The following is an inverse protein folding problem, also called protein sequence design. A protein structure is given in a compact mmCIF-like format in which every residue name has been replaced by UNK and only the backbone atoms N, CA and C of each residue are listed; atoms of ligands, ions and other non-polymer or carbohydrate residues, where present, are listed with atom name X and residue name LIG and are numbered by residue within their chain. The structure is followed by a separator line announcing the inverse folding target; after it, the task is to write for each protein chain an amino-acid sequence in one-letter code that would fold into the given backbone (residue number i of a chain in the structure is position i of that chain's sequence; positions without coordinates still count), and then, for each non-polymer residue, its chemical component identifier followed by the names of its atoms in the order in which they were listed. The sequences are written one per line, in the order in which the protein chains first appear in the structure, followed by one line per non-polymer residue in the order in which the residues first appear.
data_IF_545702592985
#
_entry.id   IF_545702592985
#
_cell.length_a   1.000
_cell.length_b   1.000
_cell.length_c   1.000
_cell.angle_alpha   90.00
_cell.angle_beta   90.00
_cell.angle_gamma   90.00
#
_symmetry.space_group_name_H-M   'P 1'
#
loop_
_entity.id
_entity.type
_entity.pdbx_description
1 polymer ?
#
# COMPACT_ATOMS: atom_id res chain seq x y z
N UNK A 1 77.93 -40.57 -66.25
CA UNK A 1 76.70 -40.01 -66.57
C UNK A 1 75.65 -40.39 -66.01
N UNK A 2 75.12 -39.27 -65.37
CA UNK A 2 74.48 -38.99 -63.87
C UNK A 2 73.29 -38.32 -64.60
N UNK A 3 72.15 -38.66 -64.78
CA UNK A 3 70.92 -37.96 -64.83
C UNK A 3 70.50 -36.90 -63.70
N UNK A 4 70.55 -35.54 -63.62
CA UNK A 4 69.65 -34.70 -62.57
C UNK A 4 68.45 -34.91 -62.76
N UNK A 5 67.54 -34.87 -62.08
CA UNK A 5 66.20 -34.39 -62.03
C UNK A 5 65.63 -32.94 -61.94
N UNK A 6 64.64 -33.33 -62.85
CA UNK A 6 64.21 -31.82 -63.18
C UNK A 6 63.35 -31.29 -62.13
N UNK A 7 63.68 -29.96 -61.41
CA UNK A 7 62.59 -29.42 -60.54
C UNK A 7 61.68 -28.93 -60.78
N UNK A 8 60.19 -28.84 -61.00
CA UNK A 8 58.99 -28.52 -62.10
C UNK A 8 59.17 -27.22 -60.62
N UNK A 9 59.07 -26.18 -61.30
CA UNK A 9 58.43 -25.00 -60.52
C UNK A 9 57.03 -24.69 -60.70
N UNK A 10 57.04 -25.09 -59.28
CA UNK A 10 55.06 -24.82 -59.20
C UNK A 10 54.88 -23.28 -58.31
N UNK A 11 54.78 -22.65 -59.76
CA UNK A 11 54.06 -21.24 -59.65
C UNK A 11 52.89 -21.25 -58.99
N UNK A 12 53.10 -20.91 -57.36
CA UNK A 12 51.85 -20.40 -56.33
C UNK A 12 50.96 -19.75 -57.39
N UNK A 13 49.97 -20.09 -57.56
CA UNK A 13 48.74 -19.13 -58.28
C UNK A 13 48.32 -17.90 -57.30
N UNK A 14 48.81 -17.02 -56.94
CA UNK A 14 48.40 -15.92 -55.80
C UNK A 14 46.85 -15.33 -56.37
N UNK A 15 46.02 -15.89 -56.48
CA UNK A 15 44.39 -15.37 -55.96
C UNK A 15 44.50 -13.94 -56.03
N UNK A 16 44.77 -12.86 -56.90
CA UNK A 16 44.77 -11.49 -56.56
C UNK A 16 43.70 -10.90 -56.08
N UNK A 17 42.80 -10.49 -55.40
CA UNK A 17 41.76 -9.74 -54.54
C UNK A 17 41.58 -8.63 -55.40
N UNK A 18 40.41 -8.41 -56.52
CA UNK A 18 40.49 -7.51 -57.15
C UNK A 18 39.98 -5.95 -56.15
N UNK A 19 40.94 -4.75 -56.67
CA UNK A 19 41.31 -3.91 -55.65
C UNK A 19 40.25 -3.17 -54.84
N UNK A 20 38.99 -2.85 -55.48
CA UNK A 20 37.78 -2.85 -54.85
C UNK A 20 37.45 -3.57 -54.00
N UNK A 21 37.50 -5.42 -53.78
CA UNK A 21 37.14 -5.66 -52.38
C UNK A 21 37.91 -5.33 -51.38
N UNK A 22 39.40 -5.19 -51.62
CA UNK A 22 40.20 -4.48 -50.65
C UNK A 22 39.83 -3.35 -49.74
N UNK A 23 39.48 -2.61 -50.81
CA UNK A 23 38.89 -1.21 -50.28
C UNK A 23 37.46 -1.10 -49.58
N UNK A 24 36.53 -1.33 -50.42
CA UNK A 24 35.26 -1.28 -49.30
C UNK A 24 34.82 -2.48 -48.75
N UNK A 25 35.88 -3.53 -48.36
CA UNK A 25 35.32 -4.51 -47.58
C UNK A 25 35.65 -4.19 -45.85
N UNK A 26 36.65 -3.60 -45.82
CA UNK A 26 36.67 -2.80 -44.32
C UNK A 26 36.33 -1.86 -44.07
N UNK A 27 36.02 -1.01 -45.38
CA UNK A 27 34.77 -0.14 -44.63
C UNK A 27 33.62 -0.29 -44.28
N UNK A 28 32.51 -1.51 -44.98
CA UNK A 28 31.64 -1.70 -44.89
C UNK A 28 31.95 -2.45 -43.20
N UNK A 29 32.77 -3.12 -43.21
CA UNK A 29 33.35 -3.79 -41.37
C UNK A 29 33.06 -2.99 -40.81
N UNK A 30 33.66 -1.47 -41.08
CA UNK A 30 33.83 -0.41 -39.92
C UNK A 30 32.49 0.01 -39.95
N UNK A 31 31.64 0.32 -40.81
CA UNK A 31 30.22 0.66 -40.66
C UNK A 31 29.44 -0.17 -39.85
N UNK A 32 29.76 -1.14 -40.71
CA UNK A 32 28.84 -2.37 -39.34
C UNK A 32 29.64 -2.33 -37.84
N UNK A 33 30.53 -2.28 -37.68
CA UNK A 33 31.32 -2.36 -36.56
C UNK A 33 30.46 -1.21 -35.59
N UNK A 34 30.68 0.12 -36.21
CA UNK A 34 30.36 1.23 -35.60
C UNK A 34 28.97 1.44 -35.26
N UNK A 35 28.18 0.96 -36.31
CA UNK A 35 26.55 0.76 -36.14
C UNK A 35 26.07 -0.45 -34.99
N UNK A 36 26.75 -1.76 -34.95
CA UNK A 36 26.64 -2.63 -33.90
C UNK A 36 27.09 -2.04 -32.63
N UNK A 37 28.15 -1.25 -32.42
CA UNK A 37 28.52 -0.73 -31.44
C UNK A 37 27.58 -0.01 -30.78
N UNK A 38 27.01 1.13 -31.52
CA UNK A 38 26.29 2.03 -31.22
C UNK A 38 24.88 1.87 -30.84
N UNK A 39 24.13 0.57 -31.50
CA UNK A 39 23.45 -0.12 -30.78
C UNK A 39 23.10 -0.68 -29.70
N UNK A 40 24.59 -1.54 -29.82
CA UNK A 40 24.26 -2.02 -28.45
C UNK A 40 24.79 -0.92 -27.42
N UNK A 41 25.54 -0.11 -27.51
CA UNK A 41 25.59 0.70 -25.86
C UNK A 41 24.26 1.63 -25.50
N UNK A 42 23.52 2.21 -27.13
CA UNK A 42 21.92 2.29 -26.69
C UNK A 42 21.58 1.70 -26.28
N UNK A 43 21.30 0.54 -26.34
CA UNK A 43 20.48 -0.65 -25.60
C UNK A 43 20.71 -1.00 -24.09
N UNK A 44 22.00 -0.74 -23.81
CA UNK A 44 22.40 -0.96 -22.74
C UNK A 44 22.76 0.39 -21.81
N UNK A 45 22.29 1.39 -22.61
CA UNK A 45 22.16 2.70 -21.79
C UNK A 45 20.78 2.82 -21.78
N UNK A 46 19.91 2.32 -22.65
CA UNK A 46 18.27 2.80 -22.56
C UNK A 46 17.58 1.53 -20.95
N UNK A 47 18.16 0.46 -20.83
CA UNK A 47 18.20 -0.34 -19.89
C UNK A 47 18.19 -0.08 -18.56
N UNK A 48 19.55 0.60 -18.48
CA UNK A 48 19.91 1.55 -17.16
C UNK A 48 19.62 2.89 -16.88
N UNK A 49 18.65 3.42 -17.60
CA UNK A 49 17.69 4.59 -17.64
C UNK A 49 16.65 3.68 -17.14
N UNK A 50 15.87 2.54 -17.55
CA UNK A 50 14.95 1.85 -17.16
C UNK A 50 14.76 1.55 -15.61
N UNK A 51 15.82 1.12 -15.39
CA UNK A 51 16.35 0.77 -14.06
C UNK A 51 15.88 1.79 -12.90
N UNK A 52 16.71 2.95 -12.97
CA UNK A 52 17.24 4.10 -12.47
C UNK A 52 15.52 4.60 -12.11
N UNK A 53 15.38 5.25 -13.57
CA UNK A 53 13.69 5.48 -13.52
C UNK A 53 12.53 4.74 -12.80
N UNK A 54 12.80 3.23 -12.95
CA UNK A 54 11.47 2.69 -12.04
C UNK A 54 12.19 2.59 -10.67
N UNK A 55 13.55 2.81 -10.42
CA UNK A 55 14.12 2.27 -8.96
C UNK A 55 13.53 4.29 -8.39
N UNK A 56 13.38 5.32 -8.97
CA UNK A 56 13.30 6.71 -8.58
C UNK A 56 11.73 6.90 -8.65
N UNK A 57 10.76 5.98 -9.39
CA UNK A 57 9.40 6.25 -9.48
C UNK A 57 8.78 5.88 -8.26
N UNK A 58 9.37 4.25 -8.19
CA UNK A 58 9.19 3.52 -6.66
C UNK A 58 8.93 4.01 -5.87
N UNK A 59 10.19 4.70 -5.65
CA UNK A 59 11.19 4.94 -4.28
C UNK A 59 9.85 6.44 -3.35
N UNK A 60 9.77 7.44 -5.21
CA UNK A 60 8.67 8.51 -4.74
C UNK A 60 7.75 7.95 -4.52
N UNK A 61 6.73 7.45 -5.03
CA UNK A 61 5.89 6.49 -4.76
C UNK A 61 5.58 6.12 -3.37
N UNK A 62 6.51 5.14 -3.16
CA UNK A 62 6.63 4.54 -2.11
C UNK A 62 6.26 5.61 -0.41
N UNK A 63 7.56 6.62 -1.07
CA UNK A 63 7.51 7.96 0.39
C UNK A 63 6.61 8.82 0.61
N UNK A 64 5.71 8.86 -0.74
CA UNK A 64 4.46 9.94 -0.76
C UNK A 64 3.01 8.75 0.15
N UNK A 65 3.37 7.62 -0.04
CA UNK A 65 2.21 6.29 0.32
C UNK A 65 2.88 6.54 2.34
N UNK A 66 4.07 6.27 2.47
CA UNK A 66 4.05 6.88 3.43
C UNK A 66 4.08 7.37 4.68
N UNK A 67 4.46 8.84 4.12
CA UNK A 67 4.20 10.22 4.37
C UNK A 67 2.30 10.07 4.85
N UNK A 68 1.45 9.64 3.82
CA UNK A 68 0.31 9.81 3.87
C UNK A 68 -0.38 9.13 5.33
N UNK A 69 0.51 7.39 5.27
CA UNK A 69 0.39 6.73 6.09
C UNK A 69 0.62 7.49 7.60
N UNK A 70 1.80 7.59 7.66
CA UNK A 70 1.91 8.79 8.66
C UNK A 70 1.34 9.76 9.46
N UNK A 71 0.78 10.40 8.25
CA UNK A 71 0.01 11.97 8.82
C UNK A 71 -1.67 11.39 8.85
N UNK A 72 -2.14 11.13 8.32
CA UNK A 72 -3.27 9.79 8.63
C UNK A 72 -3.62 9.25 9.78
N UNK A 73 -2.18 8.32 10.38
CA UNK A 73 -2.84 7.48 11.46
C UNK A 73 -3.02 8.38 12.93
N UNK A 74 -1.47 8.88 12.65
CA UNK A 74 -1.19 10.25 13.62
C UNK A 74 -2.26 10.77 14.08
N UNK A 75 -3.22 11.02 13.35
CA UNK A 75 -4.14 11.71 13.79
C UNK A 75 -5.14 11.21 14.97
N UNK A 76 -5.57 9.95 14.62
CA UNK A 76 -5.72 9.50 15.48
C UNK A 76 -5.03 8.05 17.16
N UNK A 77 -4.03 8.69 16.86
CA UNK A 77 -2.77 8.72 17.98
C UNK A 77 -3.40 10.08 19.01
N UNK A 78 -3.29 11.10 18.31
CA UNK A 78 -3.13 11.99 19.06
C UNK A 78 -4.56 12.71 19.91
N UNK A 79 -5.81 11.82 18.96
CA UNK A 79 -6.55 12.18 19.25
C UNK A 79 -6.79 11.46 20.53
N UNK A 80 -7.18 10.12 20.78
CA UNK A 80 -7.08 8.92 21.60
C UNK A 80 -5.40 9.72 22.78
N UNK A 81 -4.45 10.35 22.70
CA UNK A 81 -3.73 11.10 23.95
C UNK A 81 -5.02 12.22 24.29
N UNK A 82 -5.11 13.33 23.70
CA UNK A 82 -5.82 14.36 24.19
C UNK A 82 -7.39 14.02 25.00
N UNK A 83 -7.90 13.00 24.10
CA UNK A 83 -9.33 12.34 24.96
C UNK A 83 -9.27 11.90 26.31
N UNK A 84 -7.74 11.22 26.16
CA UNK A 84 -7.90 10.39 27.62
C UNK A 84 -6.94 11.11 28.40
N UNK A 85 -6.16 12.84 28.12
CA UNK A 85 -5.31 13.87 29.16
C UNK A 85 -6.69 14.30 29.33
N UNK A 86 -8.13 14.94 28.43
CA UNK A 86 -8.94 15.64 28.79
C UNK A 86 -9.81 14.27 30.12
N UNK A 87 -9.78 13.28 30.20
CA UNK A 87 -10.22 12.73 31.21
C UNK A 87 -9.54 12.71 32.79
N UNK A 88 -8.18 12.25 32.45
CA UNK A 88 -7.54 12.58 33.02
C UNK A 88 -7.27 13.53 34.45
N UNK A 89 -7.30 15.01 33.49
CA UNK A 89 -7.66 16.46 33.93
C UNK A 89 -9.11 16.58 34.55
N UNK A 90 -9.75 15.36 34.12
CA UNK A 90 -11.22 15.69 34.85
C UNK A 90 -11.71 17.14 34.02
N UNK A 91 -11.59 17.27 32.72
CA UNK A 91 -12.07 18.13 32.02
C UNK A 91 -12.93 17.59 30.77
N UNK A 92 -13.32 16.52 31.00
CA UNK A 92 -14.58 15.18 30.25
C UNK A 92 -14.45 14.40 31.29
N UNK A 93 -15.73 14.40 32.26
CA UNK A 93 -16.14 13.70 32.73
C UNK A 93 -17.02 12.37 32.35
N UNK A 94 -16.54 11.57 32.82
CA UNK A 94 -17.03 9.89 32.22
C UNK A 94 -18.45 9.54 32.58
N UNK A 95 -18.87 10.23 33.55
CA UNK A 95 -20.14 10.26 34.36
C UNK A 95 -21.50 10.96 33.24
N UNK A 96 -21.16 11.56 32.43
CA UNK A 96 -21.78 12.22 31.70
C UNK A 96 -21.62 11.79 30.05
N UNK A 97 -22.18 10.97 29.64
CA UNK A 97 -22.08 10.47 28.49
C UNK A 97 -22.60 11.54 27.30
N UNK A 98 -23.70 12.11 27.87
CA UNK A 98 -24.35 13.31 26.92
C UNK A 98 -23.31 14.52 26.27
N UNK A 99 -22.59 14.91 27.38
CA UNK A 99 -21.54 15.74 27.39
C UNK A 99 -20.34 15.41 26.27
N UNK A 100 -20.04 13.97 26.69
CA UNK A 100 -18.79 13.41 26.58
C UNK A 100 -19.08 13.16 25.06
N UNK A 101 -20.13 12.90 24.46
CA UNK A 101 -20.64 12.42 23.42
C UNK A 101 -20.86 13.77 21.94
N UNK A 102 -21.24 14.67 22.81
CA UNK A 102 -21.16 16.30 21.74
C UNK A 102 -19.77 16.86 21.81
N UNK A 103 -18.99 16.57 23.01
CA UNK A 103 -17.17 16.55 22.71
C UNK A 103 -16.72 15.89 21.40
N UNK A 104 -16.95 14.36 21.35
CA UNK A 104 -16.79 13.81 20.47
C UNK A 104 -17.29 14.32 19.14
N UNK A 105 -18.48 14.28 19.02
CA UNK A 105 -18.80 14.78 17.87
C UNK A 105 -18.40 15.81 16.98
N UNK A 106 -17.77 17.33 18.40
CA UNK A 106 -17.49 18.27 17.89
C UNK A 106 -15.74 17.88 17.21
N UNK A 107 -15.17 16.80 17.29
CA UNK A 107 -14.23 16.31 17.16
C UNK A 107 -14.30 16.16 15.61
N UNK A 108 -14.98 14.79 15.61
CA UNK A 108 -15.51 14.50 14.24
C UNK A 108 -15.98 15.30 12.83
N UNK A 109 -16.40 16.54 13.61
CA UNK A 109 -16.34 17.79 12.11
C UNK A 109 -15.08 18.18 11.82
N UNK A 110 -14.16 17.89 12.81
CA UNK A 110 -12.72 18.61 12.38
C UNK A 110 -11.57 17.77 11.93
N UNK A 111 -12.10 16.22 12.23
CA UNK A 111 -10.58 15.32 12.00
C UNK A 111 -11.85 14.76 11.07
N UNK A 112 -10.50 14.04 10.16
CA UNK A 112 -10.42 12.91 9.04
C UNK A 112 -10.40 11.71 9.58
N UNK A 113 -11.05 11.08 10.76
CA UNK A 113 -11.64 9.58 11.29
C UNK A 113 -12.92 9.40 11.56
N UNK A 114 -12.85 7.95 10.99
CA UNK A 114 -14.27 7.13 11.74
C UNK A 114 -15.12 6.98 12.63
N UNK A 115 -14.78 6.62 14.03
CA UNK A 115 -15.08 6.96 15.27
C UNK A 115 -14.40 6.92 16.15
N UNK A 116 -15.10 8.25 17.34
CA UNK A 116 -15.09 7.85 18.60
C UNK A 116 -15.26 7.24 19.78
N UNK A 117 -14.61 6.24 20.35
CA UNK A 117 -15.43 5.30 21.64
C UNK A 117 -14.82 5.55 23.17
N UNK A 118 -15.90 5.57 23.80
CA UNK A 118 -15.10 5.51 25.29
C UNK A 118 -15.73 4.29 25.74
N UNK A 119 -15.10 3.26 26.47
CA UNK A 119 -16.06 1.95 27.01
C UNK A 119 -15.19 1.67 28.40
N UNK A 120 -16.27 1.66 29.48
CA UNK A 120 -16.01 1.54 30.95
C UNK A 120 -16.12 -0.21 30.99
N UNK A 121 -15.32 -0.02 32.17
CA UNK A 121 -15.88 -1.79 33.09
C UNK A 121 -16.89 -2.46 33.12
N UNK A 122 -17.61 -0.75 33.33
CA UNK A 122 -18.96 -1.19 33.78
C UNK A 122 -20.01 -0.95 32.69
N UNK A 123 -19.58 -1.44 31.44
CA UNK A 123 -20.38 -1.76 30.22
C UNK A 123 -20.56 -0.75 29.67
N UNK A 124 -20.73 0.66 30.56
CA UNK A 124 -21.06 1.64 29.74
C UNK A 124 -20.71 1.96 28.35
N UNK A 125 -20.98 3.05 27.30
CA UNK A 125 -20.24 3.10 26.06
C UNK A 125 -20.55 4.40 25.55
N UNK A 126 -19.91 5.03 25.01
CA UNK A 126 -20.05 6.25 24.27
C UNK A 126 -19.59 6.53 23.59
N UNK A 127 -20.10 7.40 22.26
CA UNK A 127 -19.11 7.45 20.82
C UNK A 127 -20.24 8.60 20.39
N UNK A 128 -19.45 8.60 18.70
CA UNK A 128 -19.46 9.58 18.12
C UNK A 128 -18.54 9.32 16.95
N UNK A 129 -19.76 8.84 15.29
CA UNK A 129 -19.13 9.01 14.27
C UNK A 129 -19.62 8.76 12.82
N UNK A 130 -18.69 8.17 11.94
CA UNK A 130 -20.26 8.11 10.61
C UNK A 130 -20.23 6.79 10.87
N UNK A 131 -21.64 6.50 10.50
CA UNK A 131 -22.21 4.90 10.81
C UNK A 131 -23.42 4.46 9.75
N UNK A 132 -23.27 3.89 8.75
CA UNK A 132 -23.99 3.78 7.96
C UNK A 132 -23.74 4.81 6.52
N UNK A 133 -23.55 6.03 6.83
CA UNK A 133 -23.39 7.22 6.33
C UNK A 133 -22.28 8.08 6.19
N UNK A 134 -21.67 7.92 5.21
CA UNK A 134 -20.53 8.69 5.21
C UNK A 134 -20.48 10.12 5.97
N UNK A 135 -21.68 10.88 5.94
CA UNK A 135 -21.97 12.06 5.65
C UNK A 135 -22.29 12.89 6.84
N UNK A 136 -22.92 11.64 7.39
CA UNK A 136 -23.77 11.83 9.06
C UNK A 136 -23.09 11.03 9.97
N UNK A 137 -23.10 12.44 11.36
CA UNK A 137 -22.10 11.94 12.14
C UNK A 137 -23.30 11.37 13.11
N UNK A 138 -23.31 10.47 13.56
CA UNK A 138 -24.36 9.68 14.76
C UNK A 138 -23.42 9.96 16.07
N UNK A 139 -24.08 9.80 17.13
CA UNK A 139 -24.18 9.70 18.68
C UNK A 139 -24.64 8.40 19.68
N UNK A 140 -23.37 7.59 19.75
CA UNK A 140 -23.94 6.35 20.58
C UNK A 140 -23.92 6.37 22.06
N UNK A 141 -24.61 5.40 22.55
CA UNK A 141 -24.88 5.01 23.88
C UNK A 141 -25.43 3.86 24.19
N UNK A 142 -24.54 3.35 25.16
CA UNK A 142 -24.81 1.70 26.05
C UNK A 142 -25.03 2.25 27.31
N UNK A 143 -26.03 1.54 28.14
CA UNK A 143 -25.74 2.06 29.79
C UNK A 143 -26.60 1.28 30.15
N UNK A 144 -26.15 -0.06 30.72
CA UNK A 144 -26.69 -1.10 31.54
C UNK A 144 -27.59 -0.85 32.93
N UNK A 145 -27.01 0.12 33.27
CA UNK A 145 -27.34 0.89 34.55
C UNK A 145 -28.28 1.55 34.51
N UNK A 146 -28.68 2.27 33.42
CA UNK A 146 -29.98 3.61 32.82
C UNK A 146 -30.90 2.79 32.25
N UNK A 147 -30.68 1.57 31.17
CA UNK A 147 -31.41 0.96 30.26
C UNK A 147 -32.20 -0.67 30.95
N UNK A 148 -31.57 -0.69 31.45
CA UNK A 148 -31.55 -2.18 32.14
C UNK A 148 -31.27 -3.41 31.10
N UNK A 149 -30.55 -3.03 30.21
CA UNK A 149 -29.98 -3.74 28.91
C UNK A 149 -28.97 -3.25 28.30
N UNK A 150 -28.02 -3.99 27.28
CA UNK A 150 -26.62 -3.81 26.81
C UNK A 150 -27.35 -3.93 25.21
N UNK A 151 -28.07 -2.97 25.39
CA UNK A 151 -28.18 -1.92 23.79
C UNK A 151 -27.62 -1.47 23.70
N UNK A 152 -27.21 -1.22 22.43
CA UNK A 152 -26.94 0.11 21.84
C UNK A 152 -27.10 0.66 21.00
N UNK A 153 -27.51 2.36 21.46
CA UNK A 153 -28.39 3.45 20.60
C UNK A 153 -27.91 3.73 20.04
N UNK A 154 -27.87 4.27 18.93
CA UNK A 154 -27.50 5.08 18.00
C UNK A 154 -28.74 5.89 17.47
N UNK A 155 -28.34 7.80 17.71
CA UNK A 155 -28.67 8.97 17.65
C UNK A 155 -28.38 9.51 16.23
N UNK A 156 -29.78 10.22 15.18
CA UNK A 156 -29.01 11.19 14.60
C UNK A 156 -28.72 12.44 15.20
N UNK A 157 -27.91 13.52 14.97
CA UNK A 157 -27.68 14.54 15.42
C UNK A 157 -27.75 15.90 14.34
N UNK A 158 -28.71 16.87 15.09
CA UNK A 158 -28.61 18.17 14.15
C UNK A 158 -27.39 19.03 14.12
N UNK A 159 -27.33 20.02 13.31
CA UNK A 159 -26.16 20.96 13.21
C UNK A 159 -25.53 21.23 14.27
N UNK A 160 -25.64 21.26 15.14
CA UNK A 160 -25.23 21.34 16.55
C UNK A 160 -24.81 20.59 17.70
N UNK A 161 -24.64 18.96 16.71
CA UNK A 161 -24.79 17.95 17.65
C UNK A 161 -25.58 17.33 18.83
N UNK A 162 -26.44 18.10 18.81
CA UNK A 162 -27.55 17.56 19.79
C UNK A 162 -28.53 16.31 19.15
N UNK A 163 -28.53 15.40 20.13
CA UNK A 163 -29.13 14.03 19.62
C UNK A 163 -30.58 14.09 18.94
N UNK A 164 -30.89 13.73 18.09
CA UNK A 164 -32.36 14.05 17.69
C UNK A 164 -33.02 12.50 17.64
N UNK A 165 -33.10 12.00 15.87
CA UNK A 165 -33.69 10.96 16.03
C UNK A 165 -33.23 9.27 16.35
N UNK A 166 -33.95 8.78 16.59
CA UNK A 166 -33.27 7.58 17.08
C UNK A 166 -33.28 6.82 15.51
N UNK A 167 -31.63 6.51 15.21
CA UNK A 167 -31.34 5.64 14.32
C UNK A 167 -31.32 4.51 13.88
N UNK A 168 -30.56 3.47 14.90
CA UNK A 168 -30.71 2.22 14.87
C UNK A 168 -30.27 1.98 16.32
N UNK A 169 -30.84 0.78 16.86
CA UNK A 169 -30.28 -0.16 18.40
C UNK A 169 -29.63 -1.33 17.68
N UNK A 170 -28.58 -1.58 18.45
CA UNK A 170 -27.88 -3.16 18.21
C UNK A 170 -28.19 -4.08 19.76
N UNK A 171 -29.29 -4.86 19.66
CA UNK A 171 -29.24 -5.66 20.50
C UNK A 171 -28.25 -6.35 21.37
N UNK A 172 -27.83 -6.24 22.45
CA UNK A 172 -27.17 -6.81 23.28
C UNK A 172 -25.57 -6.66 22.73
N UNK A 173 -25.05 -5.67 22.29
CA UNK A 173 -23.99 -5.22 22.07
C UNK A 173 -22.82 -5.22 22.89
N UNK A 174 -21.85 -5.92 22.83
CA UNK A 174 -20.72 -6.23 23.72
C UNK A 174 -19.09 -6.07 23.37
N UNK A 175 -18.96 -4.47 23.39
CA UNK A 175 -17.82 -4.05 22.98
C UNK A 175 -16.72 -4.31 23.64
N UNK A 176 -16.72 -4.69 24.49
CA UNK A 176 -15.64 -5.48 25.70
C UNK A 176 -15.00 -6.53 24.89
N UNK A 177 -15.71 -7.30 24.13
CA UNK A 177 -15.17 -8.62 23.12
C UNK A 177 -14.35 -7.83 22.07
N UNK A 178 -14.88 -6.78 21.60
CA UNK A 178 -14.17 -5.70 20.09
C UNK A 178 -12.64 -5.98 20.68
N UNK A 179 -12.23 -5.94 19.38
CA UNK A 179 -10.36 -6.04 19.24
C UNK A 179 -9.88 -5.02 20.13
N UNK A 180 -10.64 -3.37 19.53
CA UNK A 180 -10.22 -2.26 20.02
C UNK A 180 -10.13 -2.09 21.89
N UNK A 181 -11.14 -2.77 22.28
CA UNK A 181 -11.28 -2.78 23.87
C UNK A 181 -10.60 -4.05 24.59
N UNK A 182 -10.65 -5.04 24.40
CA UNK A 182 -10.25 -6.32 24.72
C UNK A 182 -8.65 -6.35 24.33
N UNK A 183 -8.31 -5.98 23.24
CA UNK A 183 -6.73 -5.98 22.94
C UNK A 183 -6.28 -4.69 24.37
N UNK A 184 -6.38 -3.54 24.55
CA UNK A 184 -5.77 -2.60 25.37
C UNK A 184 -6.02 -2.89 26.30
N UNK A 185 -7.45 -3.19 26.91
CA UNK A 185 -7.51 -3.87 28.62
C UNK A 185 -6.84 -4.59 28.67
N UNK A 186 -5.60 -5.86 28.15
CA UNK A 186 -4.78 -6.62 28.01
C UNK A 186 -3.71 -6.38 28.05
N UNK A 187 -3.02 -5.14 26.99
CA UNK A 187 -2.11 -4.94 26.86
C UNK A 187 -1.93 -3.30 28.37
N UNK A 188 -2.29 -2.73 28.59
CA UNK A 188 -2.41 -2.04 29.79
C UNK A 188 -1.83 -0.94 29.38
N UNK A 189 -1.53 -0.61 28.26
CA UNK A 189 -1.03 0.72 27.40
C UNK A 189 -1.89 1.22 26.09
N UNK A 190 -1.51 2.28 25.65
CA UNK A 190 -1.77 2.79 24.45
C UNK A 190 -1.17 1.78 23.37
N UNK A 191 -2.16 1.48 22.38
CA UNK A 191 -1.89 0.33 21.50
C UNK A 191 -2.89 0.80 20.19
N UNK A 192 -2.21 0.20 18.97
CA UNK A 192 -3.44 -0.01 18.11
C UNK A 192 -4.49 -1.61 18.10
N UNK A 193 -5.26 -1.72 17.76
CA UNK A 193 -5.67 -2.84 17.57
C UNK A 193 -5.38 -3.39 16.02
N UNK A 194 -5.53 -4.99 16.49
CA UNK A 194 -5.67 -5.54 15.12
C UNK A 194 -6.69 -4.46 14.00
N UNK A 195 -6.40 -5.00 12.95
CA UNK A 195 -7.68 -4.82 11.56
C UNK A 195 -8.96 -5.71 12.15
N UNK A 196 -9.88 -4.80 12.19
CA UNK A 196 -11.02 -5.51 11.89
C UNK A 196 -12.18 -4.85 11.06
N UNK A 197 -13.47 -5.53 10.90
CA UNK A 197 -14.21 -4.89 10.09
C UNK A 197 -15.47 -4.92 10.92
N UNK A 198 -15.97 -3.60 10.40
CA UNK A 198 -17.61 -3.20 11.13
C UNK A 198 -18.07 -4.11 10.29
N UNK A 199 -19.21 -4.83 11.41
CA UNK A 199 -20.17 -5.66 10.56
C UNK A 199 -21.38 -4.85 10.10
N UNK A 200 -21.19 -3.69 9.18
CA UNK A 200 -22.35 -2.91 8.89
C UNK A 200 -21.83 -2.52 7.57
N UNK A 201 -22.98 -2.84 6.84
CA UNK A 201 -22.55 -2.53 4.98
C UNK A 201 -22.29 -1.33 4.96
N UNK A 202 -21.28 -0.84 4.17
CA UNK A 202 -20.39 -1.49 3.16
C UNK A 202 -19.23 -2.45 3.73
N UNK A 203 -19.23 -3.21 4.94
CA UNK A 203 -18.37 -3.73 5.66
C UNK A 203 -16.66 -2.83 5.68
N UNK A 204 -16.80 -1.57 6.36
CA UNK A 204 -15.19 -1.10 5.83
C UNK A 204 -14.48 -2.00 6.66
N UNK A 205 -13.09 -1.71 6.24
CA UNK A 205 -11.91 -2.47 7.28
C UNK A 205 -11.25 -1.27 8.21
N UNK A 206 -11.14 -1.37 9.87
CA UNK A 206 -10.78 -0.34 10.52
C UNK A 206 -9.68 -0.64 11.08
N UNK A 207 -9.09 0.24 11.63
CA UNK A 207 -7.67 -0.11 12.92
C UNK A 207 -8.48 1.36 13.89
N UNK A 208 -8.08 0.91 15.22
CA UNK A 208 -8.63 1.81 15.89
C UNK A 208 -6.89 2.20 17.28
N UNK A 209 -6.52 3.21 16.97
CA UNK A 209 -6.01 3.88 18.20
C UNK A 209 -6.21 3.77 19.30
N UNK A 210 -5.58 3.25 20.36
CA UNK A 210 -6.49 2.97 21.52
C UNK A 210 -5.59 3.55 22.46
N UNK A 211 -6.25 4.44 23.84
CA UNK A 211 -5.77 4.76 25.32
C UNK A 211 -6.51 3.82 26.59
N UNK A 212 -5.74 3.11 27.11
CA UNK A 212 -6.22 2.75 28.39
C UNK A 212 -6.64 4.15 29.30
N UNK A 213 -7.52 3.97 30.00
CA UNK A 213 -7.89 5.79 30.56
C UNK A 213 -7.88 4.96 32.70
N UNK A 214 -7.27 5.84 33.42
CA UNK A 214 -6.93 5.13 34.83
C UNK A 214 -7.15 6.51 35.59
N UNK A 215 -8.36 6.10 36.52
CA UNK A 215 -8.37 6.99 37.99
C UNK A 215 -7.21 7.69 38.71
N UNK A 216 -7.16 8.23 39.14
CA UNK A 216 -6.03 8.39 40.19
C UNK A 216 -5.45 7.40 41.53
N UNK A 217 -6.34 6.44 41.29
CA UNK A 217 -5.60 5.35 42.57
C UNK A 217 -4.74 4.17 41.48
N UNK A 218 -4.64 4.59 40.12
CA UNK A 218 -4.43 3.57 39.00
C UNK A 218 -5.14 3.03 38.32
N UNK A 219 -6.67 2.52 38.66
CA UNK A 219 -7.70 1.50 38.39
C UNK A 219 -7.45 1.79 37.11
N UNK A 220 -7.86 1.00 35.98
CA UNK A 220 -8.33 1.43 35.30
C UNK A 220 -9.99 1.53 34.90
N UNK A 221 -10.35 2.45 34.66
CA UNK A 221 -11.58 2.82 34.24
C UNK A 221 -12.52 2.50 32.93
N UNK A 222 -11.89 2.70 32.12
CA UNK A 222 -12.28 2.37 30.88
C UNK A 222 -11.30 2.64 29.45
N UNK A 223 -11.65 2.06 28.38
CA UNK A 223 -10.55 2.96 27.06
C UNK A 223 -10.94 3.73 26.33
N UNK A 224 -10.27 4.35 26.03
CA UNK A 224 -10.64 5.64 24.30
C UNK A 224 -10.12 4.68 23.17
N UNK A 225 -10.92 4.64 22.02
CA UNK A 225 -10.70 4.11 21.23
C UNK A 225 -10.97 5.10 19.63
N UNK A 226 -10.31 5.50 18.91
CA UNK A 226 -10.17 5.95 17.97
C UNK A 226 -9.97 5.04 15.97
N UNK A 227 -11.47 4.90 15.56
CA UNK A 227 -11.35 4.08 14.40
C UNK A 227 -10.36 5.28 13.72
N UNK A 228 -9.90 4.89 12.24
CA UNK A 228 -9.65 4.91 11.44
C UNK A 228 -9.89 3.97 10.14
N UNK A 229 -10.67 4.47 9.48
CA UNK A 229 -11.39 3.77 8.07
C UNK A 229 -10.28 3.74 7.10
N UNK A 230 -10.07 2.49 6.72
CA UNK A 230 -8.61 1.60 6.42
C UNK A 230 -9.30 2.21 4.21
N UNK A 231 -11.08 2.59 4.14
CA UNK A 231 -11.48 3.23 2.77
C UNK A 231 -10.45 4.25 2.61
N UNK A 232 -10.06 4.78 3.27
CA UNK A 232 -9.64 6.40 3.06
C UNK A 232 -8.05 6.20 2.54
N UNK A 233 -7.18 5.11 3.15
CA UNK A 233 -6.08 4.57 2.46
C UNK A 233 -6.18 4.08 1.05
N UNK A 234 -7.18 3.12 1.06
CA UNK A 234 -7.50 2.82 -0.77
C UNK A 234 -7.40 4.00 -1.58
N UNK A 235 -8.62 5.07 -1.55
CA UNK A 235 -8.98 6.04 -2.01
C UNK A 235 -7.68 6.97 -2.34
N UNK A 236 -6.60 7.32 -1.46
CA UNK A 236 -5.53 7.82 -1.59
C UNK A 236 -4.60 7.08 -2.50
N UNK A 237 -4.47 5.41 -2.36
CA UNK A 237 -3.89 4.51 -3.12
C UNK A 237 -4.15 4.64 -4.90
N UNK A 238 -5.82 5.03 -5.26
CA UNK A 238 -6.28 4.97 -6.32
C UNK A 238 -5.98 6.33 -7.08
N UNK A 239 -5.69 7.40 -6.18
CA UNK A 239 -5.55 8.71 -6.50
C UNK A 239 -3.93 8.73 -6.87
N UNK A 240 -3.14 7.87 -6.08
CA UNK A 240 -1.62 8.14 -6.43
C UNK A 240 -1.19 7.39 -7.67
N UNK A 241 -0.73 7.67 -8.97
CA UNK A 241 -0.28 7.45 -10.29
C UNK A 241 0.83 6.91 -10.28
N UNK A 242 0.92 5.25 -9.96
CA UNK A 242 2.53 4.57 -10.36
C UNK A 242 2.74 4.90 -11.28
N UNK A 243 2.76 4.19 -12.41
CA UNK A 243 2.52 4.45 -13.88
C UNK A 243 1.18 4.11 -14.53
N UNK A 244 1.60 3.81 -15.99
CA UNK A 244 0.17 3.72 -16.89
C UNK A 244 -0.03 2.33 -16.26
N UNK A 245 0.39 1.55 -15.96
CA UNK A 245 -0.46 -0.01 -15.31
C UNK A 245 0.64 -0.29 -13.90
N UNK A 246 1.19 0.20 -13.65
CA UNK A 246 1.86 -0.08 -12.22
C UNK A 246 0.77 -0.15 -11.13
N UNK A 247 1.12 -1.06 -9.88
CA UNK A 247 0.05 -0.86 -9.00
C UNK A 247 1.01 -0.42 -7.55
N UNK A 248 -0.10 -0.08 -6.41
CA UNK A 248 0.34 -0.47 -5.13
C UNK A 248 -0.80 -0.60 -4.28
N UNK A 249 0.02 -1.14 -3.07
CA UNK A 249 -0.42 -2.15 -2.05
C UNK A 249 -0.33 -1.87 -0.58
N UNK A 250 -0.72 -2.30 0.23
CA UNK A 250 -0.75 -2.69 1.45
C UNK A 250 -0.84 -3.83 2.02
N UNK A 251 -0.11 -4.47 2.65
CA UNK A 251 -0.36 -5.79 3.41
C UNK A 251 0.09 -5.58 4.89
N UNK A 252 -0.38 -6.62 5.98
CA UNK A 252 -0.33 -7.11 7.40
C UNK A 252 0.66 -8.06 6.74
N UNK A 253 2.06 -8.64 8.11
CA UNK A 253 3.22 -9.57 7.56
C UNK A 253 2.26 -10.66 7.63
N UNK A 254 1.33 -10.87 7.96
CA UNK A 254 0.37 -12.39 7.45
C UNK A 254 0.33 -12.14 6.06
N UNK A 255 -0.15 -11.46 5.22
CA UNK A 255 -0.65 -11.02 3.98
C UNK A 255 -1.61 -10.94 3.94
N UNK A 256 -2.33 -10.58 4.69
CA UNK A 256 -3.61 -9.75 4.34
C UNK A 256 -4.17 -8.56 3.94
N UNK A 257 -4.44 -8.27 2.95
CA UNK A 257 -4.38 -6.52 1.75
C UNK A 257 -5.38 -6.13 3.09
N UNK A 258 -5.02 -4.62 3.21
CA UNK A 258 -5.22 -3.27 3.70
C UNK A 258 -6.01 -2.63 2.78
N UNK A 259 -4.93 -2.53 1.89
CA UNK A 259 -5.76 -1.39 0.89
C UNK A 259 -4.42 -1.59 -0.52
N UNK A 260 -5.47 -1.30 -1.45
CA UNK A 260 -4.84 -1.51 -2.49
C UNK A 260 -5.58 -0.52 -3.85
N UNK A 261 -4.41 0.03 -5.09
CA UNK A 261 -4.95 0.97 -5.98
C UNK A 261 -5.69 0.37 -7.06
N UNK A 262 -6.17 -1.14 -6.96
CA UNK A 262 -7.13 -1.18 -7.75
C UNK A 262 -8.42 -1.42 -7.53
N UNK A 263 -9.37 -2.18 -8.26
CA UNK A 263 -10.71 -1.59 -7.81
C UNK A 263 -10.83 -3.12 -7.10
N UNK A 264 -10.38 -3.76 -6.53
CA UNK A 264 -10.66 -4.56 -5.69
C UNK A 264 -10.88 -4.06 -4.32
N UNK A 265 -12.06 -4.83 -3.56
CA UNK A 265 -11.95 -4.79 -2.12
C UNK A 265 -11.76 -5.66 -1.29
N UNK A 266 -10.41 -4.96 -0.52
CA UNK A 266 -9.69 -5.88 0.54
C UNK A 266 -10.36 -7.05 1.37
N UNK A 267 -11.42 -7.51 0.97
CA UNK A 267 -12.49 -9.06 1.45
C UNK A 267 -13.63 -9.14 0.43
N UNK A 268 -13.57 -10.00 0.79
CA UNK A 268 -15.10 -11.17 0.15
C UNK A 268 -16.04 -11.41 0.56
N UNK A 269 -17.36 -11.17 0.27
CA UNK A 269 -18.03 -11.55 0.63
C UNK A 269 -18.58 -12.94 0.46
N UNK A 270 -18.58 -14.02 1.74
CA UNK A 270 -18.44 -15.32 1.61
C UNK A 270 -19.82 -15.95 2.48
N UNK A 271 -20.91 -16.26 1.69
CA UNK A 271 -22.03 -16.80 2.35
C UNK A 271 -22.30 -15.24 3.37
N UNK A 272 -22.51 -14.31 2.78
CA UNK A 272 -23.02 -12.76 3.51
C UNK A 272 -22.07 -12.14 4.81
N UNK A 273 -20.89 -13.00 4.88
CA UNK A 273 -20.02 -12.66 5.70
C UNK A 273 -18.22 -11.99 5.17
N UNK A 274 -18.15 -10.68 5.68
CA UNK A 274 -17.14 -10.25 5.37
C UNK A 274 -15.93 -11.26 5.39
N UNK A 275 -15.15 -11.76 4.52
CA UNK A 275 -13.86 -12.81 4.70
C UNK A 275 -12.48 -11.66 3.95
N UNK A 276 -11.77 -11.48 4.96
CA UNK A 276 -10.49 -10.93 3.91
C UNK A 276 -9.59 -11.06 3.23
N UNK A 277 -9.08 -10.47 2.27
CA UNK A 277 -8.74 -11.29 1.07
C UNK A 277 -6.74 -11.03 1.52
N UNK A 278 -6.20 -12.74 0.67
CA UNK A 278 -4.32 -12.39 1.08
C UNK A 278 -4.56 -11.46 -0.49
N UNK A 279 -3.32 -11.25 -0.05
CA UNK A 279 -2.83 -10.12 -1.06
C UNK A 279 -2.53 -11.23 -2.76
N UNK A 280 -2.06 -12.26 -2.00
CA UNK A 280 -2.10 -13.47 -3.05
C UNK A 280 -2.99 -14.52 -3.94
N UNK A 281 -4.11 -13.65 -3.33
CA UNK A 281 -5.51 -14.32 -4.14
C UNK A 281 -6.26 -13.36 -4.78
N UNK A 282 -5.27 -11.93 -4.64
CA UNK A 282 -5.82 -11.08 -5.81
C UNK A 282 -6.67 -10.98 -6.71
N UNK A 283 -7.92 -10.46 -7.27
CA UNK A 283 -8.10 -10.59 -8.69
C UNK A 283 -7.24 -9.60 -9.58
N UNK A 284 -6.54 -8.47 -9.06
CA UNK A 284 -5.62 -8.32 -9.83
C UNK A 284 -4.25 -8.93 -10.12
N UNK A 285 -4.13 -9.28 -11.23
CA UNK A 285 -2.74 -10.02 -11.53
C UNK A 285 -1.96 -9.80 -11.49
N UNK A 286 -1.72 -8.03 -11.07
CA UNK A 286 -0.03 -7.74 -11.04
C UNK A 286 0.33 -8.19 -9.32
N UNK A 287 -1.06 -7.52 -8.63
CA UNK A 287 -0.59 -7.80 -6.98
C UNK A 287 -0.61 -9.17 -7.10
N UNK A 288 -1.34 -10.11 -7.24
CA UNK A 288 -1.16 -11.56 -7.29
C UNK A 288 0.09 -11.80 -7.62
N UNK A 289 0.44 -11.82 -8.63
CA UNK A 289 2.29 -11.89 -8.95
C UNK A 289 3.25 -11.29 -8.09
N UNK A 290 3.17 -10.45 -7.38
CA UNK A 290 3.52 -9.53 -6.89
C UNK A 290 3.99 -10.23 -5.35
N UNK A 291 2.50 -10.74 -4.86
CA UNK A 291 2.31 -10.73 -3.57
C UNK A 291 3.00 -12.01 -3.58
N UNK A 292 2.71 -13.21 -4.34
CA UNK A 292 3.37 -14.86 -4.43
C UNK A 292 4.81 -14.84 -4.71
N UNK A 293 5.48 -13.79 -5.34
CA UNK A 293 7.26 -13.59 -5.69
C UNK A 293 7.63 -13.15 -4.18
N UNK A 294 7.00 -12.37 -3.66
CA UNK A 294 7.27 -11.71 -1.70
C UNK A 294 7.50 -13.02 -1.15
N UNK A 295 6.67 -13.86 -0.68
CA UNK A 295 6.08 -14.93 -0.44
C UNK A 295 7.30 -15.90 -0.29
N UNK A 296 7.31 -16.34 -1.89
CA UNK A 296 8.61 -17.20 -2.48
C UNK A 296 9.36 -16.80 -1.75
N UNK A 297 10.26 -15.57 -2.29
CA UNK A 297 11.40 -15.04 -2.13
C UNK A 297 11.37 -15.08 -0.80
N UNK A 298 11.27 -14.76 0.06
CA UNK A 298 11.62 -14.27 2.00
C UNK A 298 10.48 -15.36 2.70
N UNK A 299 9.70 -16.31 1.88
CA UNK A 299 9.10 -17.25 2.69
C UNK A 299 7.77 -16.58 3.93
N UNK A 300 8.24 -15.84 4.18
CA UNK A 300 7.00 -15.14 4.74
C UNK A 300 7.42 -13.90 5.17
N UNK A 301 6.34 -12.61 4.95
CA UNK A 301 6.21 -11.07 4.48
C UNK A 301 7.20 -10.17 6.28
N UNK A 302 6.90 -11.28 6.93
CA UNK A 302 7.23 -10.88 8.46
C UNK A 302 8.89 -10.66 8.45
N UNK A 303 9.61 -11.42 7.63
CA UNK A 303 11.35 -11.32 7.02
C UNK A 303 11.26 -9.95 6.54
N UNK A 304 10.78 -9.47 6.35
CA UNK A 304 10.72 -8.21 5.07
C UNK A 304 10.92 -7.06 6.23
N UNK A 305 12.67 -6.64 6.60
CA UNK A 305 12.73 -5.88 8.02
C UNK A 305 13.26 -4.01 7.39
N UNK A 306 13.40 -4.41 5.61
CA UNK A 306 14.55 -2.98 5.29
C UNK A 306 13.56 -3.05 4.04
N UNK A 307 13.94 -1.53 3.73
CA UNK A 307 13.50 -1.72 1.98
C UNK A 307 13.97 -2.59 1.17
N UNK A 308 13.61 -2.95 0.20
CA UNK A 308 13.57 -3.73 -0.81
C UNK A 308 13.53 -3.20 -2.49
N UNK A 309 14.23 -3.29 -2.80
CA UNK A 309 14.25 -2.89 -4.56
C UNK A 309 14.60 -4.54 -5.26
N UNK A 310 13.62 -5.01 -5.87
CA UNK A 310 13.37 -5.89 -6.49
C UNK A 310 12.84 -6.25 -7.93
N UNK A 311 13.25 -7.45 -7.99
CA UNK A 311 12.72 -7.79 -9.77
C UNK A 311 12.55 -9.02 -10.01
N UNK A 312 11.38 -9.49 -10.71
CA UNK A 312 10.71 -10.64 -11.38
C UNK A 312 10.27 -10.63 -13.04
N UNK A 313 10.08 -11.87 -13.30
CA UNK A 313 9.38 -11.90 -14.92
C UNK A 313 8.00 -12.59 -14.82
N UNK A 314 6.82 -11.58 -15.22
CA UNK A 314 5.72 -12.43 -14.94
C UNK A 314 4.95 -12.34 -16.67
N UNK A 315 4.92 -13.76 -17.13
CA UNK A 315 4.67 -13.94 -18.82
C UNK A 315 5.62 -13.23 -19.63
N UNK A 316 6.57 -13.42 -19.40
CA UNK A 316 7.79 -12.86 -19.87
C UNK A 316 8.62 -11.47 -19.40
N UNK A 317 7.51 -10.51 -19.36
CA UNK A 317 7.94 -9.14 -19.07
C UNK A 317 8.58 -8.91 -17.41
N UNK A 318 9.53 -8.05 -17.44
CA UNK A 318 10.18 -7.58 -15.72
C UNK A 318 9.40 -6.67 -15.35
N UNK A 319 9.12 -6.54 -14.03
CA UNK A 319 8.38 -6.30 -13.18
C UNK A 319 9.26 -5.60 -11.92
N UNK A 320 9.69 -4.27 -11.58
CA UNK A 320 9.92 -4.12 -10.70
C UNK A 320 9.25 -3.69 -9.41
N UNK A 321 9.68 -4.32 -8.32
CA UNK A 321 9.13 -4.27 -7.21
C UNK A 321 9.53 -2.99 -6.05
N UNK A 322 9.52 -2.37 -5.16
CA UNK A 322 10.17 -2.15 -4.22
C UNK A 322 8.84 -2.45 -3.36
N UNK A 323 9.25 -3.29 -2.03
CA UNK A 323 8.80 -3.40 -0.76
C UNK A 323 9.06 -2.76 0.20
N UNK A 324 8.43 -1.64 1.57
CA UNK A 324 8.79 -0.83 2.18
C UNK A 324 8.02 -0.92 3.59
N UNK A 325 9.01 -1.71 4.75
CA UNK A 325 8.42 -1.65 5.80
C UNK A 325 7.74 -0.48 6.21
N UNK A 326 6.37 -0.43 6.92
CA UNK A 326 5.86 0.83 7.44
C UNK A 326 5.60 0.01 8.93
N UNK A 327 5.77 1.15 10.25
CA UNK A 327 6.01 0.43 12.05
C UNK A 327 5.58 1.85 12.55
N UNK A 328 5.17 1.87 13.10
CA UNK A 328 4.27 2.97 13.98
C UNK A 328 4.75 2.47 15.82
N UNK A 329 4.97 3.25 16.46
CA UNK A 329 5.52 3.23 17.68
C UNK A 329 4.32 2.41 18.86
N UNK A 330 3.12 2.13 18.27
CA UNK A 330 1.70 1.87 18.75
C UNK A 330 1.69 0.48 18.71
N UNK A 331 2.78 0.00 17.46
CA UNK A 331 2.31 -1.39 17.31
C UNK A 331 2.21 -1.49 15.75
N UNK A 332 1.51 -0.77 14.39
CA UNK A 332 1.46 -1.41 13.51
C UNK A 332 2.65 -1.75 12.65
N UNK A 333 2.88 -3.29 12.28
CA UNK A 333 3.78 -3.17 11.23
C UNK A 333 3.03 -3.60 9.55
N UNK A 334 3.17 -2.93 9.02
CA UNK A 334 2.83 -2.91 6.96
C UNK A 334 3.62 -3.13 6.58
N UNK A 335 3.23 -3.78 5.46
CA UNK A 335 4.64 -3.24 4.48
C UNK A 335 3.56 -2.97 3.12
N UNK A 336 4.43 -1.71 2.70
CA UNK A 336 3.93 -0.83 1.65
C UNK A 336 4.95 -1.53 0.02
N UNK A 337 4.10 -1.77 -0.99
CA UNK A 337 4.64 -2.33 -1.93
C UNK A 337 3.85 -1.41 -3.44
N UNK A 338 5.13 -1.22 -3.94
CA UNK A 338 4.80 -0.64 -5.13
C UNK A 338 5.31 -1.40 -6.36
N UNK A 339 4.65 -1.71 -7.30
CA UNK A 339 5.02 -2.55 -8.54
C UNK A 339 4.91 -1.87 -9.96
N UNK A 340 6.08 -1.97 -10.79
CA UNK A 340 5.69 -1.13 -12.13
C UNK A 340 6.52 -2.12 -13.26
N UNK A 341 5.37 -2.31 -14.33
CA UNK A 341 6.09 -3.04 -15.32
C UNK A 341 7.07 -2.48 -16.06
N UNK A 342 8.32 -2.61 -16.65
CA UNK A 342 8.83 -2.55 -17.64
C UNK A 342 8.36 -1.82 -18.80
N UNK A 343 7.33 -2.83 -19.51
CA UNK A 343 6.75 -1.81 -20.73
C UNK A 343 6.91 -0.49 -20.50
N UNK A 344 6.01 -0.45 -19.31
CA UNK A 344 5.03 1.66 -18.81
C UNK A 344 6.35 2.45 -19.24
N UNK A 345 8.02 1.91 -19.55
CA UNK A 345 8.39 2.93 -19.78
C UNK A 345 9.03 2.46 -20.86
N UNK A 346 9.30 1.33 -21.61
CA UNK A 346 9.68 1.00 -22.66
C UNK A 346 9.32 1.84 -23.94
N UNK A 347 7.82 2.21 -23.94
CA UNK A 347 7.56 2.85 -25.08
C UNK A 347 8.26 3.98 -25.69
N UNK A 348 8.94 4.93 -25.04
CA UNK A 348 9.31 6.13 -25.08
C UNK A 348 10.62 5.44 -25.71
N UNK A 349 11.37 4.45 -25.43
CA UNK A 349 12.68 4.15 -25.52
C UNK A 349 12.86 3.11 -27.07
N UNK A 350 11.67 2.26 -26.96
CA UNK A 350 11.53 1.75 -28.17
C UNK A 350 11.41 2.40 -29.42
N UNK A 351 10.28 3.76 -29.06
CA UNK A 351 10.32 4.70 -30.33
C UNK A 351 11.70 5.80 -30.47
N UNK A 352 12.45 5.64 -29.60
CA UNK A 352 13.75 6.36 -29.79
C UNK A 352 14.97 5.41 -30.55
N UNK A 353 14.68 4.02 -30.18
CA UNK A 353 15.77 3.08 -30.76
C UNK A 353 15.22 2.98 -32.16
N UNK A 354 14.28 2.74 -32.79
CA UNK A 354 13.43 2.48 -33.68
C UNK A 354 13.67 3.57 -35.03
N UNK A 355 13.45 4.54 -34.44
CA UNK A 355 14.13 6.11 -35.12
C UNK A 355 15.51 6.02 -35.12
N UNK A 356 16.36 5.68 -34.26
CA UNK A 356 17.70 5.49 -34.39
C UNK A 356 18.31 4.37 -35.78
N UNK A 357 17.50 3.20 -35.23
CA UNK A 357 17.77 1.94 -36.27
C UNK A 357 17.26 2.06 -37.95
N UNK A 358 16.45 3.02 -37.94
CA UNK A 358 16.37 3.85 -39.29
C UNK A 358 16.96 4.74 -39.82
N UNK A 359 18.07 5.43 -38.94
CA UNK A 359 18.59 6.53 -39.46
C UNK A 359 19.60 5.71 -39.72
N UNK A 360 19.80 4.55 -39.24
CA UNK A 360 21.38 4.00 -39.47
C UNK A 360 21.49 3.36 -40.91
N UNK A 361 20.10 2.63 -41.07
CA UNK A 361 19.68 1.73 -42.48
C UNK A 361 19.53 2.70 -43.37
N UNK A 362 19.00 4.23 -43.33
CA UNK A 362 19.71 4.87 -44.42
C UNK A 362 20.76 5.86 -44.84
N UNK A 363 21.42 5.31 -43.78
CA UNK A 363 23.18 6.07 -43.79
C UNK A 363 23.56 5.13 -44.36
N UNK A 364 23.21 3.43 -44.62
CA UNK A 364 24.20 2.50 -44.79
C UNK A 364 23.37 2.15 -46.28
N UNK A 365 22.35 2.68 -46.86
CA UNK A 365 21.63 2.68 -48.36
C UNK A 365 22.45 3.99 -49.17
N UNK A 366 22.78 5.16 -48.15
CA UNK A 366 23.61 6.06 -48.75
C UNK A 366 24.81 5.62 -49.25
N UNK A 367 25.89 4.92 -48.45
CA UNK A 367 27.26 4.69 -48.65
C UNK A 367 27.49 4.00 -49.76
#
# INVERSE_FOLDING_TARGET
MEFLPNQANQRSKSKKLPLRLILVVPFVLQIFAAVGLTGYLSLRNGQRAVNELATRLSGEVSSRINQHLDNYLKTARHLAQINGDAIDLGLLETQDQQKMAHYFWKQMRLYDIGYISFGTLTNEFTGAGYYLDPNKIVVSYASPKKQGNRDFYAYETDSYGNRTKLFDIFKNYQFEKEPWYAQTTKAGKSIWSSVYQWEITPFPLAVSANRPVYDKNNNLIGVIGIDQRLTQIRDFLRQVKVSLSGKSFILESNGLLIASSSQEEPFKIIEGKPKRLLATDSSDKLIQSTAKYLQHNFGNFNKIKDAQNLEFRENGERQFVQVTPWRDEWGLDWLVVVVVPESDFMAQINANTRTTIMLCFGALVLA
#
